data_IF_856287286242
#
_entry.id   IF_856287286242
#
_cell.length_a   1.000
_cell.length_b   1.000
_cell.length_c   1.000
_cell.angle_alpha   90.00
_cell.angle_beta   90.00
_cell.angle_gamma   90.00
#
_symmetry.space_group_name_H-M   'P 1'
#
loop_
_entity.id
_entity.type
_entity.pdbx_description
1 polymer ?
#
# COMPACT_ATOMS: atom_id res chain seq x y z
N UNK A 1 18.14 19.01 -65.89
CA UNK A 1 17.35 18.40 -64.53
C UNK A 1 16.57 19.06 -63.67
N UNK A 2 15.32 17.89 -63.89
CA UNK A 2 13.74 18.49 -63.57
C UNK A 2 13.94 18.82 -61.93
N UNK A 3 13.30 20.40 -62.13
CA UNK A 3 12.42 20.56 -60.40
C UNK A 3 11.32 19.80 -60.47
N UNK A 4 10.90 19.03 -59.27
CA UNK A 4 9.46 18.60 -58.83
C UNK A 4 9.78 19.43 -57.89
N UNK A 5 8.65 20.22 -57.34
CA UNK A 5 8.36 21.14 -56.62
C UNK A 5 7.10 20.38 -55.85
N UNK A 6 6.77 19.53 -54.85
CA UNK A 6 5.80 19.42 -54.19
C UNK A 6 5.01 20.22 -53.20
N UNK A 7 3.89 20.80 -53.57
CA UNK A 7 2.63 21.95 -52.92
C UNK A 7 2.98 21.54 -51.53
N UNK A 8 3.12 22.81 -50.40
CA UNK A 8 2.66 23.35 -49.35
C UNK A 8 1.77 22.07 -48.25
N UNK A 9 2.74 22.17 -47.46
CA UNK A 9 2.60 21.85 -45.80
C UNK A 9 3.39 23.01 -44.97
N UNK A 10 2.30 24.04 -45.14
CA UNK A 10 2.17 24.53 -44.25
C UNK A 10 2.08 24.44 -42.28
N UNK A 11 3.28 24.15 -41.98
CA UNK A 11 3.95 23.56 -40.51
C UNK A 11 2.95 24.96 -40.03
N UNK A 12 1.59 24.56 -38.90
CA UNK A 12 1.31 25.53 -38.39
C UNK A 12 1.60 25.13 -36.86
N UNK A 13 3.25 26.30 -36.78
CA UNK A 13 3.74 25.40 -35.15
C UNK A 13 2.91 26.75 -34.44
N UNK A 14 1.68 25.87 -33.74
CA UNK A 14 1.29 26.95 -32.68
C UNK A 14 2.53 27.17 -31.65
N UNK A 15 2.77 28.11 -31.76
CA UNK A 15 4.15 28.86 -31.03
C UNK A 15 3.27 28.55 -29.33
N UNK A 16 3.39 27.70 -28.23
CA UNK A 16 3.48 27.57 -27.38
C UNK A 16 4.56 28.17 -26.49
N UNK A 17 4.52 29.54 -26.02
CA UNK A 17 5.47 30.05 -25.11
C UNK A 17 5.01 29.40 -24.26
N UNK A 18 6.22 28.84 -24.15
CA UNK A 18 7.42 28.06 -23.31
C UNK A 18 7.60 29.33 -21.92
N UNK A 19 6.71 29.35 -21.15
CA UNK A 19 6.78 30.54 -19.92
C UNK A 19 8.01 29.66 -19.46
N UNK A 20 9.44 29.99 -19.54
CA UNK A 20 10.56 29.38 -18.32
C UNK A 20 10.47 29.44 -17.07
N UNK A 21 10.05 28.21 -16.47
CA UNK A 21 9.43 27.69 -14.96
C UNK A 21 10.86 28.68 -14.41
N UNK A 22 10.51 29.71 -13.72
CA UNK A 22 11.09 30.53 -12.91
C UNK A 22 11.94 30.38 -12.09
N UNK A 23 13.08 29.66 -12.48
CA UNK A 23 13.91 28.60 -11.34
C UNK A 23 14.39 30.30 -10.50
N UNK A 24 13.57 30.33 -9.39
CA UNK A 24 14.17 31.24 -8.71
C UNK A 24 14.96 30.97 -8.18
N UNK A 25 16.26 31.75 -8.26
CA UNK A 25 17.65 31.77 -7.47
C UNK A 25 17.69 31.62 -6.07
N UNK A 26 16.65 31.11 -5.51
CA UNK A 26 16.28 31.03 -3.77
C UNK A 26 15.45 30.03 -3.37
N UNK A 27 15.57 28.78 -4.33
CA UNK A 27 15.37 27.39 -3.54
C UNK A 27 16.70 27.76 -2.96
N UNK A 28 16.77 28.01 -1.08
CA UNK A 28 17.60 27.86 -0.49
C UNK A 28 18.05 26.82 -0.48
N UNK A 29 19.75 27.10 -0.48
CA UNK A 29 20.48 25.81 -0.36
C UNK A 29 20.26 25.11 1.43
N UNK A 30 19.58 24.59 1.16
CA UNK A 30 18.98 23.29 2.71
C UNK A 30 20.55 23.28 2.84
N UNK A 31 21.60 23.55 3.63
CA UNK A 31 22.91 23.02 3.84
C UNK A 31 22.97 21.50 4.28
N UNK A 32 23.78 21.04 3.62
CA UNK A 32 24.00 19.18 2.61
C UNK A 32 23.87 18.36 4.28
N UNK A 33 23.55 19.02 4.95
CA UNK A 33 23.22 18.59 6.78
C UNK A 33 21.91 18.09 6.42
N UNK A 34 21.03 19.10 6.46
CA UNK A 34 19.33 18.56 6.56
C UNK A 34 19.05 18.00 5.33
N UNK A 35 19.81 17.74 3.98
CA UNK A 35 19.03 17.23 3.07
C UNK A 35 19.23 15.73 3.24
N UNK A 36 20.64 15.39 4.24
CA UNK A 36 20.80 13.76 4.51
C UNK A 36 19.97 13.51 5.92
N UNK A 37 20.14 14.43 6.90
CA UNK A 37 19.05 14.02 7.85
C UNK A 37 17.42 13.74 7.09
N UNK A 38 17.15 14.86 6.27
CA UNK A 38 15.71 14.39 5.27
C UNK A 38 15.75 12.84 4.71
N UNK A 39 16.68 12.99 4.47
CA UNK A 39 16.98 11.74 3.85
C UNK A 39 16.34 10.07 4.51
N UNK A 40 17.62 9.95 5.84
CA UNK A 40 17.48 9.15 7.07
C UNK A 40 16.22 9.17 7.98
N UNK A 41 15.10 10.12 7.84
CA UNK A 41 14.01 10.48 8.62
C UNK A 41 13.07 9.59 7.37
N UNK A 42 13.01 10.12 6.10
CA UNK A 42 11.83 9.42 5.19
C UNK A 42 12.31 8.20 4.95
N UNK A 43 13.54 7.37 5.34
CA UNK A 43 14.12 6.23 5.02
C UNK A 43 13.40 5.46 6.07
N UNK A 44 13.63 6.14 7.90
CA UNK A 44 13.12 5.35 8.97
C UNK A 44 11.15 5.90 9.12
N UNK A 45 11.00 6.60 8.06
CA UNK A 45 9.38 6.34 8.01
C UNK A 45 8.50 5.80 6.94
N UNK A 46 9.42 5.51 6.21
CA UNK A 46 9.21 4.20 5.12
C UNK A 46 9.52 2.73 5.54
N UNK A 47 10.05 2.67 6.11
CA UNK A 47 10.27 1.51 6.98
C UNK A 47 9.17 1.45 8.33
N UNK A 48 9.31 2.19 8.85
CA UNK A 48 8.07 2.46 10.33
C UNK A 48 6.44 2.04 9.51
N UNK A 49 6.12 2.62 8.15
CA UNK A 49 4.69 2.62 7.59
C UNK A 49 4.81 1.00 7.22
N UNK A 50 5.62 0.39 6.24
CA UNK A 50 5.95 -0.75 5.63
C UNK A 50 5.40 -1.95 7.27
N UNK A 51 6.73 -1.16 8.08
CA UNK A 51 6.25 -2.31 9.31
C UNK A 51 4.59 -2.15 9.87
N UNK A 52 4.20 -1.03 10.14
CA UNK A 52 2.52 -0.48 10.16
C UNK A 52 1.50 -1.62 9.49
N UNK A 53 1.93 -1.84 7.79
CA UNK A 53 1.01 -2.21 6.80
C UNK A 53 1.20 -3.52 6.84
N UNK A 54 2.19 -4.58 7.49
CA UNK A 54 2.00 -5.82 7.41
C UNK A 54 1.64 -6.00 8.89
N UNK A 55 1.93 -5.56 9.75
CA UNK A 55 0.57 -5.70 11.44
C UNK A 55 -0.59 -5.52 10.96
N UNK A 56 -1.31 -4.62 10.25
CA UNK A 56 -2.57 -4.34 9.69
C UNK A 56 -3.31 -5.55 9.09
N UNK A 57 -2.18 -5.95 8.00
CA UNK A 57 -2.38 -7.48 7.00
C UNK A 57 -2.41 -8.35 8.01
N UNK A 58 -2.23 -8.84 8.50
CA UNK A 58 -1.86 -9.81 9.63
C UNK A 58 -3.26 -9.93 10.22
N UNK A 59 -3.03 -8.95 11.00
CA UNK A 59 -4.75 -8.42 11.53
C UNK A 59 -5.57 -8.84 10.53
N UNK A 60 -6.13 -8.18 9.61
CA UNK A 60 -6.92 -8.41 8.62
C UNK A 60 -7.36 -10.16 8.30
N UNK A 61 -6.15 -10.91 8.28
CA UNK A 61 -5.59 -12.09 7.72
C UNK A 61 -6.41 -12.94 8.90
N UNK A 62 -6.03 -12.27 10.59
CA UNK A 62 -6.42 -13.64 11.25
C UNK A 62 -7.93 -13.49 11.51
N UNK A 63 -8.42 -11.95 11.49
CA UNK A 63 -10.06 -11.55 11.45
C UNK A 63 -10.95 -12.11 10.32
N UNK A 64 -10.72 -12.33 8.97
CA UNK A 64 -10.85 -12.82 8.20
C UNK A 64 -11.30 -14.37 8.09
N UNK A 65 -9.99 -14.66 8.74
CA UNK A 65 -10.03 -16.51 9.00
C UNK A 65 -10.72 -16.76 10.02
N UNK A 66 -10.82 -16.52 10.95
CA UNK A 66 -11.65 -16.39 12.14
C UNK A 66 -13.62 -16.31 12.15
N UNK A 67 -13.78 -15.55 11.00
CA UNK A 67 -15.13 -15.24 10.33
C UNK A 67 -15.32 -16.35 9.70
N UNK A 68 -14.38 -16.75 9.03
CA UNK A 68 -14.78 -17.64 7.77
C UNK A 68 -14.41 -19.47 9.04
N UNK A 69 -13.93 -19.80 9.95
CA UNK A 69 -14.01 -20.43 10.69
C UNK A 69 -15.49 -20.27 11.82
N UNK A 70 -15.84 -19.51 12.07
CA UNK A 70 -17.17 -19.14 12.67
C UNK A 70 -18.39 -19.48 12.38
N UNK A 71 -18.35 -19.00 10.60
CA UNK A 71 -19.48 -19.75 9.86
C UNK A 71 -19.50 -21.04 9.97
N UNK A 72 -18.00 -21.75 9.65
CA UNK A 72 -18.23 -23.24 9.68
C UNK A 72 -18.56 -23.90 11.15
N UNK A 73 -17.97 -23.46 12.36
CA UNK A 73 -18.73 -23.99 13.28
C UNK A 73 -20.21 -23.92 13.87
N UNK A 74 -20.78 -22.57 12.89
CA UNK A 74 -21.81 -22.26 13.25
C UNK A 74 -22.68 -23.04 12.06
N UNK A 75 -22.59 -23.86 10.94
CA UNK A 75 -22.91 -25.17 10.37
C UNK A 75 -22.61 -26.14 10.83
N UNK A 76 -21.23 -26.59 11.27
CA UNK A 76 -21.49 -27.50 11.66
C UNK A 76 -22.21 -28.07 12.96
N UNK A 77 -22.16 -27.04 13.87
CA UNK A 77 -23.00 -27.13 15.24
C UNK A 77 -24.31 -27.55 14.97
N UNK A 78 -24.73 -27.11 13.75
CA UNK A 78 -26.61 -26.75 13.12
C UNK A 78 -26.28 -28.89 12.79
N UNK A 79 -25.44 -29.02 12.11
CA UNK A 79 -25.51 -31.25 11.37
C UNK A 79 -25.46 -31.85 12.49
N UNK A 80 -24.10 -31.56 13.44
CA UNK A 80 -23.70 -32.23 14.56
C UNK A 80 -23.75 -31.74 15.88
N UNK A 81 -24.79 -31.61 16.45
CA UNK A 81 -24.98 -30.77 17.77
C UNK A 81 -24.35 -31.55 18.91
N UNK A 82 -23.53 -32.81 18.65
CA UNK A 82 -22.79 -33.85 19.65
C UNK A 82 -21.08 -33.38 19.58
N UNK A 83 -21.19 -32.24 18.83
CA UNK A 83 -19.85 -32.03 18.25
C UNK A 83 -19.46 -30.86 18.42
N UNK A 84 -20.62 -29.64 18.51
CA UNK A 84 -20.64 -28.59 18.89
C UNK A 84 -19.46 -27.98 19.56
N UNK A 85 -19.54 -28.48 20.63
CA UNK A 85 -18.11 -27.57 21.89
C UNK A 85 -16.49 -28.05 21.35
N UNK A 86 -16.41 -29.13 20.29
CA UNK A 86 -15.07 -29.11 19.47
C UNK A 86 -14.95 -28.29 18.74
N UNK A 87 -15.80 -28.16 17.99
CA UNK A 87 -16.13 -27.06 16.65
C UNK A 87 -15.30 -25.61 17.45
N UNK A 88 -16.21 -24.73 18.77
CA UNK A 88 -16.02 -23.93 19.21
C UNK A 88 -14.61 -23.91 19.56
N UNK A 89 -14.18 -25.41 20.37
CA UNK A 89 -13.19 -25.10 20.97
C UNK A 89 -11.58 -24.95 19.95
N UNK A 90 -11.93 -25.35 18.87
CA UNK A 90 -11.09 -25.51 17.40
C UNK A 90 -11.07 -23.32 16.78
N UNK A 91 -12.13 -23.10 16.51
CA UNK A 91 -12.21 -21.74 16.38
C UNK A 91 -12.20 -20.72 17.14
N UNK A 92 -12.25 -20.76 18.46
CA UNK A 92 -11.54 -20.01 19.69
C UNK A 92 -9.66 -20.03 20.00
N UNK A 93 -9.49 -21.45 19.70
CA UNK A 93 -8.12 -21.48 20.07
C UNK A 93 -7.64 -20.77 18.98
N UNK A 94 -7.78 -21.13 17.70
CA UNK A 94 -7.56 -20.27 16.07
C UNK A 94 -7.11 -18.37 16.49
N UNK A 95 -8.65 -18.16 16.58
CA UNK A 95 -8.88 -16.52 17.47
C UNK A 95 -7.72 -15.98 18.31
N UNK A 96 -7.48 -16.66 19.60
CA UNK A 96 -7.12 -16.18 20.36
C UNK A 96 -5.44 -16.90 20.13
N UNK A 97 -5.09 -17.52 19.11
CA UNK A 97 -3.81 -17.53 18.35
C UNK A 97 -3.52 -16.13 17.50
N UNK A 98 -4.00 -16.28 16.36
CA UNK A 98 -4.41 -15.19 15.64
C UNK A 98 -4.08 -13.81 16.31
N UNK A 99 -4.71 -13.34 18.08
CA UNK A 99 -4.76 -12.36 18.31
C UNK A 99 -3.04 -12.43 19.14
N UNK A 100 -2.79 -13.62 19.33
CA UNK A 100 -1.43 -13.51 20.25
C UNK A 100 -0.75 -12.68 19.08
N UNK A 101 -0.19 -13.84 17.76
CA UNK A 101 0.29 -13.09 16.60
C UNK A 101 0.59 -11.62 16.47
N UNK A 102 -0.76 -11.27 16.78
CA UNK A 102 -0.78 -9.22 16.24
C UNK A 102 -0.18 -9.10 17.59
N UNK A 103 -0.36 -9.54 18.87
CA UNK A 103 -0.03 -8.64 20.45
C UNK A 103 1.54 -8.63 20.38
N UNK A 104 2.27 -9.81 19.76
CA UNK A 104 3.53 -10.21 20.21
C UNK A 104 4.33 -9.60 18.85
N UNK A 105 4.19 -9.15 17.53
CA UNK A 105 4.80 -8.44 16.74
C UNK A 105 5.20 -7.20 17.08
#
# INVERSE_FOLDING_TARGET
MSYQRYPGEVIDAEYVEVIPAQRGIGAHLLPRRTSVVMGEVMEEAMVLATHDRCLALLAKSGMEHTAALSMMEQQFSSMTPEAAARYRQIVDAYAQQAAGMVRRW
#
